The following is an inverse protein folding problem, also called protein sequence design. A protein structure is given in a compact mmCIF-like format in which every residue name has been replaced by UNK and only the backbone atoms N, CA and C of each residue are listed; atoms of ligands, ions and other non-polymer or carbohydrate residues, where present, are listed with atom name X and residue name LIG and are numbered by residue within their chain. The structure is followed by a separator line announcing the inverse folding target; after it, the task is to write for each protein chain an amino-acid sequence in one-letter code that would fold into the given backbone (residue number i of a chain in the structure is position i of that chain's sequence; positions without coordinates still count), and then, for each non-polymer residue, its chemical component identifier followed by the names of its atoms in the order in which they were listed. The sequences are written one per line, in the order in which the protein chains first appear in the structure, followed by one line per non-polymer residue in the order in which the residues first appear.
data_IF_778200283180
#
_entry.id   IF_778200283180
#
_cell.length_a   1.000
_cell.length_b   1.000
_cell.length_c   1.000
_cell.angle_alpha   90.00
_cell.angle_beta   90.00
_cell.angle_gamma   90.00
#
_symmetry.space_group_name_H-M   'P 1'
#
loop_
_entity.id
_entity.type
_entity.pdbx_description
1 polymer ?
#
# COMPACT_ATOMS: atom_id res chain seq x y z
N UNK A 1 9.01 6.58 -12.86
CA UNK A 1 7.59 6.85 -12.84
C UNK A 1 6.78 6.59 -11.50
N UNK A 2 7.17 5.61 -10.94
CA UNK A 2 6.61 5.11 -9.64
C UNK A 2 6.86 6.15 -8.30
N UNK A 3 8.39 6.99 -8.16
CA UNK A 3 8.29 7.46 -6.68
C UNK A 3 7.54 8.94 -7.44
N UNK A 4 6.92 9.29 -8.30
CA UNK A 4 6.23 10.67 -8.49
C UNK A 4 4.79 10.03 -8.68
N UNK A 5 4.26 9.21 -8.72
CA UNK A 5 3.13 8.50 -8.91
C UNK A 5 2.60 8.11 -7.12
N UNK A 6 3.36 7.35 -6.30
CA UNK A 6 3.81 7.18 -4.90
C UNK A 6 3.63 8.72 -4.28
N UNK A 7 4.39 9.20 -4.17
CA UNK A 7 4.50 11.06 -3.85
C UNK A 7 3.48 12.05 -4.13
N UNK A 8 3.05 12.18 -5.00
CA UNK A 8 1.40 12.25 -5.65
C UNK A 8 0.15 11.88 -4.39
N UNK A 9 0.13 10.70 -5.02
CA UNK A 9 -0.78 10.00 -3.72
C UNK A 9 -1.09 10.10 -2.57
N UNK A 10 0.78 9.81 -1.47
CA UNK A 10 0.73 10.53 -0.74
C UNK A 10 0.37 11.82 0.31
N UNK A 11 0.41 12.46 -0.93
CA UNK A 11 0.03 14.04 -0.45
C UNK A 11 -1.49 14.34 -0.61
N UNK A 12 -2.51 13.20 -1.07
CA UNK A 12 -3.93 13.31 -1.70
C UNK A 12 -4.45 12.23 -0.36
N UNK A 13 -3.55 11.06 -0.15
CA UNK A 13 -3.87 10.38 1.17
C UNK A 13 -2.81 9.84 1.91
N UNK A 14 -2.87 11.18 2.89
CA UNK A 14 -1.56 11.05 4.12
C UNK A 14 -1.64 10.61 5.05
N UNK A 15 -2.98 9.60 5.16
CA UNK A 15 -3.10 8.83 6.07
C UNK A 15 -3.52 7.36 5.87
N UNK A 16 -2.81 6.42 7.24
CA UNK A 16 -3.60 4.79 6.68
C UNK A 16 -4.79 4.92 6.05
N UNK A 17 -5.57 4.43 5.24
CA UNK A 17 -6.91 4.40 4.99
C UNK A 17 -7.51 2.97 5.48
N UNK A 18 -6.72 2.49 6.01
CA UNK A 18 -7.48 0.97 6.47
C UNK A 18 -7.32 1.29 8.45
N UNK A 19 -6.98 2.32 8.98
CA UNK A 19 -6.99 2.92 10.25
C UNK A 19 -8.30 3.97 9.91
N UNK A 20 -7.96 4.59 9.23
CA UNK A 20 -9.21 5.68 9.03
C UNK A 20 -10.59 5.51 8.63
N UNK A 21 -10.69 4.52 8.06
CA UNK A 21 -11.72 3.61 8.62
C UNK A 21 -12.11 3.01 9.88
N UNK A 22 -11.28 3.11 10.50
CA UNK A 22 -11.84 2.63 11.73
C UNK A 22 -11.97 4.08 12.72
N UNK A 23 -11.58 5.48 12.09
CA UNK A 23 -11.67 6.60 12.39
C UNK A 23 -10.43 6.87 13.03
N UNK A 24 -8.92 6.01 12.96
CA UNK A 24 -7.69 6.30 13.69
C UNK A 24 -6.95 7.12 12.59
N UNK A 25 -6.72 8.02 13.23
CA UNK A 25 -5.49 8.93 12.12
C UNK A 25 -3.98 8.13 12.43
N UNK A 26 -3.66 7.60 11.36
CA UNK A 26 -2.15 6.75 11.48
C UNK A 26 -1.65 7.49 10.36
N UNK A 27 -0.22 8.54 10.55
CA UNK A 27 0.24 8.61 9.32
C UNK A 27 0.71 7.57 7.89
N UNK A 28 0.37 7.66 6.78
CA UNK A 28 1.12 6.79 5.33
C UNK A 28 2.28 7.11 5.91
N UNK A 29 3.26 5.02 5.78
CA UNK A 29 4.22 5.31 5.88
C UNK A 29 4.41 4.73 4.48
N UNK A 30 4.25 3.65 3.61
CA UNK A 30 3.77 3.25 2.74
C UNK A 30 2.80 3.23 1.73
N UNK A 31 2.96 3.02 0.28
CA UNK A 31 1.89 2.80 -0.17
C UNK A 31 1.72 0.97 -1.03
N UNK A 32 1.34 0.62 -1.30
CA UNK A 32 0.41 -0.97 -1.47
C UNK A 32 -0.04 -0.77 -2.61
N UNK A 33 0.17 -2.13 -3.55
CA UNK A 33 -0.39 -1.86 -4.44
C UNK A 33 -1.84 -2.90 -4.35
N UNK A 34 -3.22 -2.68 -4.75
CA UNK A 34 -4.21 -3.61 -3.59
C UNK A 34 -4.39 -5.14 -4.80
N UNK A 35 -4.05 -4.92 -6.35
CA UNK A 35 -3.39 -5.98 -7.03
C UNK A 35 -2.08 -6.06 -7.93
N UNK A 36 -1.30 -6.81 -7.07
CA UNK A 36 -0.14 -6.81 -7.55
C UNK A 36 0.49 -6.84 -9.18
N UNK A 37 1.46 -6.37 -9.28
CA UNK A 37 2.12 -5.94 -10.95
C UNK A 37 2.12 -7.34 -11.51
N UNK A 38 2.45 -8.53 -11.02
CA UNK A 38 2.90 -9.68 -11.48
C UNK A 38 1.28 -10.26 -12.28
N UNK A 39 0.25 -9.99 -11.59
CA UNK A 39 -1.36 -10.67 -11.68
C UNK A 39 -2.08 -9.54 -12.55
N UNK A 40 -1.53 -8.30 -12.83
CA UNK A 40 -2.09 -7.35 -14.09
C UNK A 40 -2.46 -5.85 -13.19
N UNK A 41 -1.93 -6.29 -11.73
CA UNK A 41 -2.07 -4.81 -11.26
C UNK A 41 -1.41 -3.47 -12.03
N UNK A 42 -1.83 -2.40 -12.05
CA UNK A 42 -1.01 -1.22 -12.26
C UNK A 42 -0.54 -0.16 -11.31
N UNK A 43 -0.48 0.90 -11.91
CA UNK A 43 -0.11 2.23 -11.21
C UNK A 43 -1.53 3.08 -10.82
N UNK A 44 -2.88 2.68 -11.36
CA UNK A 44 -3.79 3.54 -11.29
C UNK A 44 -4.35 3.98 -9.65
N UNK A 45 -4.46 5.27 -8.95
CA UNK A 45 -4.98 5.31 -7.70
C UNK A 45 -5.72 4.40 -7.32
N UNK A 46 -7.03 3.53 -8.44
CA UNK A 46 -7.70 2.74 -7.68
C UNK A 46 -6.89 1.72 -7.32
N UNK A 47 -6.40 1.33 -7.92
CA UNK A 47 -4.98 0.15 -7.21
C UNK A 47 -4.26 0.44 -6.10
N UNK A 48 -3.83 1.97 -5.40
CA UNK A 48 -3.62 2.02 -4.53
C UNK A 48 -4.03 2.10 -3.29
N UNK A 49 -2.98 2.03 -2.22
CA UNK A 49 -3.71 2.37 -1.12
C UNK A 49 -2.65 2.69 0.28
N UNK A 50 -2.59 3.96 0.91
CA UNK A 50 -1.34 4.56 1.87
C UNK A 50 -1.80 3.62 3.01
N UNK A 51 -1.17 3.25 3.86
CA UNK A 51 -0.71 2.30 4.67
C UNK A 51 0.23 2.61 5.44
N UNK A 52 0.24 2.55 7.25
CA UNK A 52 1.03 2.30 7.77
C UNK A 52 1.85 1.23 8.49
N UNK A 53 2.46 0.91 8.29
CA UNK A 53 3.56 -0.15 8.64
C UNK A 53 3.28 -1.87 8.96
N UNK A 54 2.20 -1.06 9.98
CA UNK A 54 1.52 -2.41 10.66
C UNK A 54 0.43 -2.99 9.74
N UNK A 55 -0.42 -2.22 9.08
CA UNK A 55 -1.66 -2.50 8.22
C UNK A 55 -0.63 -3.06 7.29
N UNK A 56 0.09 -2.22 6.53
CA UNK A 56 1.12 -3.03 5.51
C UNK A 56 1.89 -4.65 5.50
N UNK A 57 2.73 -4.97 6.60
CA UNK A 57 2.46 -6.20 6.86
C UNK A 57 1.61 -7.10 7.52
N UNK A 58 0.29 -6.51 7.73
CA UNK A 58 -0.82 -7.58 7.79
C UNK A 58 -1.46 -8.02 6.66
N UNK A 59 -1.73 -7.38 5.74
CA UNK A 59 -1.90 -7.17 4.50
C UNK A 59 -0.97 -8.51 3.44
N UNK A 60 0.06 -8.22 3.98
CA UNK A 60 1.28 -9.51 3.48
C UNK A 60 0.85 -10.56 4.10
N UNK A 61 0.50 -10.68 5.43
CA UNK A 61 0.49 -12.08 6.49
C UNK A 61 -0.22 -12.89 5.77
N UNK A 62 -1.80 -11.84 5.51
CA UNK A 62 -2.94 -12.29 5.52
C UNK A 62 -2.85 -12.72 4.19
N UNK A 63 -2.83 -12.39 3.09
CA UNK A 63 -2.26 -13.06 1.48
C UNK A 63 -1.16 -13.98 1.62
N UNK A 64 -0.20 -14.36 2.76
CA UNK A 64 0.09 -15.33 2.56
C UNK A 64 1.84 -15.11 1.97
N UNK A 65 1.86 -13.71 1.63
CA UNK A 65 3.00 -13.22 0.25
C UNK A 65 4.34 -13.37 1.34
N UNK A 66 4.18 -13.66 2.75
CA UNK A 66 5.67 -13.60 3.66
C UNK A 66 6.84 -14.23 2.88
N UNK A 67 6.35 -15.65 1.91
CA UNK A 67 7.73 -16.16 1.33
C UNK A 67 8.01 -15.94 0.31
N UNK A 68 7.92 -15.01 -0.40
CA UNK A 68 8.08 -14.46 -1.87
C UNK A 68 9.46 -13.49 -1.49
N UNK A 69 10.40 -13.64 -0.49
CA UNK A 69 11.83 -12.89 -0.53
C UNK A 69 12.42 -13.84 -2.35
N UNK A 70 12.44 -13.02 -3.01
CA UNK A 70 14.16 -13.15 -4.31
C UNK A 70 14.07 -11.95 -4.74
N UNK A 71 15.25 -11.68 -3.47
CA UNK A 71 16.28 -10.67 -3.77
C UNK A 71 16.80 -11.51 -5.20
N UNK A 72 16.89 -10.50 -6.76
CA UNK A 72 17.90 -10.69 -7.41
C UNK A 72 18.21 -9.53 -7.74
#
# INVERSE_FOLDING_TARGET
MWKRVRDAYVKEHPFCEECFKKKILVPVEEVHHIKPLSEGGNHNKSNLISLCKSCHARIHASRGDRWNKNKG
#
